data_IF_898146781333
#
_entry.id   IF_898146781333
#
_cell.length_a   1.000
_cell.length_b   1.000
_cell.length_c   1.000
_cell.angle_alpha   90.00
_cell.angle_beta   90.00
_cell.angle_gamma   90.00
#
_symmetry.space_group_name_H-M   'P 1'
#
loop_
_entity.id
_entity.type
_entity.pdbx_description
1 polymer ?
#
# COMPACT_ATOMS: atom_id res chain seq x y z
N UNK A 1 -8.12 20.53 17.51
CA UNK A 1 -8.14 19.00 17.05
C UNK A 1 -7.73 19.37 16.01
N UNK A 2 -6.41 18.53 15.45
CA UNK A 2 -5.73 18.83 14.24
C UNK A 2 -6.36 17.62 13.09
N UNK A 3 -6.68 18.20 11.83
CA UNK A 3 -7.37 17.46 10.60
C UNK A 3 -6.98 17.00 9.88
N UNK A 4 -5.72 16.01 9.44
CA UNK A 4 -5.28 15.47 7.92
C UNK A 4 -6.08 15.30 6.86
N UNK A 5 -5.59 16.03 5.39
CA UNK A 5 -6.97 15.29 4.81
C UNK A 5 -5.82 15.42 3.13
N UNK A 6 -6.26 15.04 2.15
CA UNK A 6 -5.09 15.06 0.86
C UNK A 6 -5.44 16.69 0.56
N UNK A 7 -4.38 17.11 0.09
CA UNK A 7 -3.79 18.15 -0.49
C UNK A 7 -5.07 19.34 -1.09
N UNK A 8 -5.27 18.34 -2.15
CA UNK A 8 -6.10 19.12 -3.36
C UNK A 8 -7.54 18.94 -2.97
N UNK A 9 -7.89 18.45 -1.61
CA UNK A 9 -9.30 18.46 -0.43
C UNK A 9 -10.08 19.89 -0.42
N UNK A 10 -11.49 20.40 -0.85
CA UNK A 10 -11.89 21.32 -0.17
C UNK A 10 -12.82 20.76 1.27
N UNK A 11 -11.99 21.07 2.12
CA UNK A 11 -12.67 20.49 3.84
C UNK A 11 -13.38 21.99 4.13
N UNK A 12 -14.49 21.88 4.97
CA UNK A 12 -15.37 22.40 6.05
C UNK A 12 -15.39 21.55 7.38
N UNK A 13 -15.33 22.28 8.17
CA UNK A 13 -15.51 22.10 9.77
C UNK A 13 -16.77 22.84 10.09
N UNK A 14 -17.97 21.92 10.33
CA UNK A 14 -18.95 22.69 11.26
C UNK A 14 -19.57 23.69 10.41
N UNK A 15 -19.08 23.56 8.92
CA UNK A 15 -19.86 24.37 7.59
C UNK A 15 -18.98 25.38 7.15
N UNK A 16 -17.42 25.83 8.24
CA UNK A 16 -16.80 26.13 7.97
C UNK A 16 -15.74 26.13 6.97
N UNK A 17 -15.49 27.18 5.82
CA UNK A 17 -14.05 26.19 5.33
C UNK A 17 -12.69 26.38 6.14
N UNK A 18 -11.73 25.68 5.41
CA UNK A 18 -10.86 25.82 6.17
C UNK A 18 -9.98 26.54 5.09
N UNK A 19 -8.88 26.89 5.60
CA UNK A 19 -8.08 28.10 4.29
C UNK A 19 -6.62 27.59 4.94
N UNK A 20 -5.43 27.89 3.82
CA UNK A 20 -4.37 28.49 4.26
C UNK A 20 -3.84 28.72 5.50
N UNK A 21 -5.03 29.72 5.93
CA UNK A 21 -4.67 30.12 7.37
C UNK A 21 -4.67 29.04 8.92
N UNK A 22 -5.23 28.16 8.74
CA UNK A 22 -5.56 26.91 9.70
C UNK A 22 -4.44 25.84 9.03
N UNK A 23 -3.70 26.29 8.47
CA UNK A 23 -2.48 24.88 8.07
C UNK A 23 -1.50 24.92 8.49
N UNK A 24 -1.10 23.58 9.03
CA UNK A 24 0.15 23.61 9.96
C UNK A 24 1.19 22.97 9.05
N UNK A 25 2.26 23.73 8.33
CA UNK A 25 3.37 23.20 7.58
C UNK A 25 2.90 22.87 6.25
N UNK A 26 4.07 22.32 5.77
CA UNK A 26 3.89 22.31 4.40
C UNK A 26 3.09 20.95 3.81
N UNK A 27 2.56 20.45 3.11
CA UNK A 27 1.96 19.14 2.40
C UNK A 27 3.10 18.32 2.44
N UNK A 28 2.85 17.04 3.20
CA UNK A 28 3.37 15.68 3.50
C UNK A 28 2.82 14.54 2.16
N UNK A 29 4.11 14.38 1.70
CA UNK A 29 3.68 13.02 0.91
C UNK A 29 2.97 11.93 1.78
N UNK A 30 1.97 11.09 1.14
CA UNK A 30 1.25 10.16 1.57
C UNK A 30 2.15 8.86 1.85
N UNK A 31 2.19 8.40 3.01
CA UNK A 31 2.65 7.12 3.81
C UNK A 31 2.66 6.04 2.03
N UNK A 32 3.79 5.25 2.21
CA UNK A 32 3.95 4.40 1.00
C UNK A 32 4.51 5.11 -0.55
N UNK A 33 4.31 6.09 -0.33
CA UNK A 33 4.55 6.91 -1.87
C UNK A 33 5.94 7.81 -1.19
N UNK A 34 6.87 8.07 -0.72
CA UNK A 34 7.53 8.70 0.00
C UNK A 34 8.82 8.69 -0.91
N UNK A 35 8.82 7.97 -1.62
CA UNK A 35 10.00 7.36 -2.46
C UNK A 35 9.56 7.49 -4.29
N UNK A 36 8.70 7.98 -4.68
CA UNK A 36 8.44 8.00 -6.38
C UNK A 36 8.54 8.91 -6.78
N UNK A 37 8.98 10.17 -5.85
CA UNK A 37 8.81 11.77 -6.81
C UNK A 37 9.81 11.54 -8.22
N UNK A 38 10.71 10.52 -8.22
CA UNK A 38 11.35 10.49 -9.50
C UNK A 38 10.49 10.01 -10.67
N UNK A 39 9.42 9.69 -10.58
CA UNK A 39 8.72 9.00 -11.72
C UNK A 39 7.70 9.51 -11.46
N UNK A 40 6.98 9.92 -10.47
CA UNK A 40 5.16 10.94 -10.74
C UNK A 40 5.53 11.68 -9.37
N UNK A 41 4.00 12.70 -9.79
CA UNK A 41 4.01 13.25 -8.46
C UNK A 41 3.24 12.31 -7.28
N UNK A 42 3.90 12.67 -6.43
CA UNK A 42 3.43 11.85 -5.35
C UNK A 42 2.06 12.19 -4.32
N UNK A 43 1.56 11.55 -3.97
CA UNK A 43 -0.09 11.75 -3.26
C UNK A 43 0.60 12.63 -2.48
N UNK A 44 -0.10 14.01 -1.72
CA UNK A 44 -0.26 14.50 -0.33
C UNK A 44 -1.04 14.61 0.21
N UNK A 45 -0.77 15.31 1.27
CA UNK A 45 -1.71 15.36 2.64
C UNK A 45 -1.50 16.62 3.43
N UNK A 46 -2.06 17.46 3.86
CA UNK A 46 -2.07 18.47 4.72
C UNK A 46 -3.00 18.62 5.75
N UNK A 47 -2.25 19.21 6.95
CA UNK A 47 -3.14 19.25 8.61
C UNK A 47 -3.21 20.28 8.56
N UNK A 48 -4.69 20.58 8.85
CA UNK A 48 -5.22 22.09 9.38
C UNK A 48 -5.29 21.87 11.22
N UNK A 49 -5.42 22.93 11.78
CA UNK A 49 -5.21 22.98 13.14
C UNK A 49 -6.54 24.03 13.27
N UNK A 50 -7.73 23.08 14.29
CA UNK A 50 -8.84 23.76 14.63
C UNK A 50 -8.90 24.01 15.78
N UNK A 51 -9.30 25.22 16.47
CA UNK A 51 -9.40 25.23 17.59
C UNK A 51 -11.09 25.59 17.92
N UNK A 52 -10.93 25.85 19.00
CA UNK A 52 -12.58 26.46 19.55
C UNK A 52 -13.27 25.04 19.51
N UNK A 53 -13.55 23.41 19.13
CA UNK A 53 -14.09 22.12 19.15
C UNK A 53 -14.63 22.18 20.42
N UNK A 54 -15.93 22.13 20.68
CA UNK A 54 -16.51 21.75 22.14
C UNK A 54 -16.69 20.34 21.72
N UNK A 55 -17.61 19.90 21.22
CA UNK A 55 -18.03 18.56 20.72
C UNK A 55 -17.59 18.21 19.04
N UNK A 56 -17.30 16.64 18.70
CA UNK A 56 -16.95 16.45 17.53
C UNK A 56 -17.26 16.82 16.32
N UNK A 57 -16.73 17.74 15.45
CA UNK A 57 -17.13 18.00 14.72
C UNK A 57 -17.56 17.50 13.60
N UNK A 58 -18.69 18.10 12.98
CA UNK A 58 -18.85 17.61 11.42
C UNK A 58 -18.21 17.84 10.19
N UNK A 59 -17.67 17.32 9.95
CA UNK A 59 -16.68 17.38 8.78
C UNK A 59 -16.98 16.93 7.16
N UNK A 60 -16.68 18.14 6.06
CA UNK A 60 -17.25 17.76 5.23
C UNK A 60 -16.25 18.31 4.03
N UNK A 61 -16.10 17.08 3.35
CA UNK A 61 -15.23 16.68 2.09
C UNK A 61 -15.22 16.48 0.66
N UNK A 62 -15.09 17.77 0.08
CA UNK A 62 -15.21 17.91 -1.08
C UNK A 62 -16.93 17.94 -1.54
N UNK A 63 -18.00 18.27 -0.19
CA UNK A 63 -18.85 18.62 0.02
C UNK A 63 -19.61 17.49 0.09
N UNK A 64 -18.99 16.39 0.63
CA UNK A 64 -19.45 15.39 0.95
C UNK A 64 -19.39 15.19 2.61
N UNK A 65 -20.07 14.95 3.35
CA UNK A 65 -20.31 14.61 4.86
C UNK A 65 -19.38 13.57 5.17
N UNK A 66 -18.30 13.52 5.83
CA UNK A 66 -17.79 12.58 6.15
C UNK A 66 -18.48 11.32 7.77
N UNK A 67 -18.72 10.05 7.44
CA UNK A 67 -19.04 9.31 8.34
C UNK A 67 -17.64 9.58 9.81
N UNK A 68 -18.41 9.41 10.80
CA UNK A 68 -17.34 8.94 12.08
C UNK A 68 -16.49 7.76 11.66
N UNK A 69 -16.67 7.04 11.39
CA UNK A 69 -16.23 5.40 11.37
C UNK A 69 -15.08 5.76 9.74
N UNK A 70 -15.00 6.49 9.22
CA UNK A 70 -13.85 6.52 7.86
C UNK A 70 -13.05 7.87 8.83
N UNK A 71 -13.04 8.09 9.90
CA UNK A 71 -12.41 8.98 10.64
C UNK A 71 -11.55 8.21 11.54
N UNK A 72 -10.02 8.13 11.43
CA UNK A 72 -8.93 7.68 12.57
C UNK A 72 -9.08 9.06 13.53
N UNK A 73 -9.39 8.92 14.87
CA UNK A 73 -9.31 9.48 15.73
C UNK A 73 -8.63 8.98 16.77
N UNK A 74 -7.37 9.96 17.13
CA UNK A 74 -6.45 9.57 18.04
C UNK A 74 -6.06 10.56 19.10
N UNK A 75 -5.49 10.80 20.22
CA UNK A 75 -5.20 11.77 20.72
C UNK A 75 -5.60 13.41 20.82
N UNK A 76 -6.90 13.29 20.14
CA UNK A 76 -7.43 14.88 19.57
C UNK A 76 -6.90 14.96 18.27
N UNK A 77 -6.42 13.84 17.73
CA UNK A 77 -6.26 14.35 15.88
C UNK A 77 -6.98 14.17 15.67
N UNK A 78 -7.71 14.07 14.50
CA UNK A 78 -8.47 13.53 13.43
C UNK A 78 -7.58 13.35 12.47
N UNK A 79 -7.95 11.98 11.79
CA UNK A 79 -7.21 11.79 9.63
C UNK A 79 -8.47 11.41 9.34
N UNK A 80 -8.30 11.81 8.03
CA UNK A 80 -9.22 11.50 7.18
C UNK A 80 -8.35 11.73 5.71
N UNK A 81 -7.95 10.04 5.99
CA UNK A 81 -7.02 9.51 4.66
C UNK A 81 -8.09 9.06 3.12
N UNK A 82 -9.52 8.99 3.42
CA UNK A 82 -10.40 9.13 3.04
C UNK A 82 -10.75 9.36 1.47
N UNK A 83 -11.86 8.90 0.99
CA UNK A 83 -12.57 10.35 -0.33
C UNK A 83 -11.30 9.49 -2.02
N UNK A 84 -11.02 8.77 -1.42
CA UNK A 84 -10.25 7.78 -2.32
C UNK A 84 -11.30 6.43 -1.93
N UNK A 85 -12.67 6.65 -2.26
CA UNK A 85 -13.28 5.93 -2.27
C UNK A 85 -13.10 4.09 -3.16
N UNK A 86 -13.25 3.18 -1.92
CA UNK A 86 -12.98 2.09 -2.74
C UNK A 86 -13.60 1.65 -3.91
N UNK A 87 -13.24 2.26 -5.09
CA UNK A 87 -13.63 1.87 -6.38
C UNK A 87 -13.79 0.15 -6.54
N UNK A 88 -14.87 -0.01 -6.93
CA UNK A 88 -14.80 -1.57 -7.71
C UNK A 88 -13.28 -1.61 -8.29
N UNK A 89 -12.64 -3.01 -8.09
CA UNK A 89 -11.37 -2.92 -8.76
C UNK A 89 -11.59 -4.02 -9.76
N UNK A 90 -11.21 -3.58 -10.98
CA UNK A 90 -11.16 -4.90 -12.23
C UNK A 90 -10.65 -5.77 -12.27
N UNK A 91 -11.35 -6.51 -12.98
CA UNK A 91 -10.82 -7.80 -12.68
C UNK A 91 -9.04 -8.05 -13.30
N UNK A 92 -8.91 -7.83 -14.24
CA UNK A 92 -7.54 -7.37 -14.44
C UNK A 92 -6.35 -7.00 -13.77
N UNK A 93 -6.92 -5.61 -13.17
CA UNK A 93 -5.64 -5.15 -12.37
C UNK A 93 -5.67 -6.32 -10.97
N UNK A 94 -7.14 -6.64 -10.30
CA UNK A 94 -7.02 -7.64 -9.35
C UNK A 94 -6.35 -9.25 -9.33
N UNK A 95 -6.23 -9.46 -10.93
CA UNK A 95 -5.75 -10.52 -11.06
C UNK A 95 -3.97 -10.18 -11.23
N UNK A 96 -3.80 -9.34 -11.88
CA UNK A 96 -2.22 -8.29 -11.73
C UNK A 96 -1.65 -8.30 -10.66
N UNK A 97 -2.64 -7.55 -9.65
CA UNK A 97 -1.93 -7.32 -7.99
C UNK A 97 -1.77 -8.49 -7.34
N UNK A 98 -2.37 -9.53 -7.39
CA UNK A 98 -2.50 -10.80 -6.84
C UNK A 98 -1.49 -11.76 -7.45
N UNK A 99 -1.35 -11.72 -8.96
CA UNK A 99 -0.17 -12.35 -9.35
C UNK A 99 1.27 -11.65 -8.96
N UNK A 100 1.10 -10.63 -8.33
CA UNK A 100 2.63 -9.62 -8.22
C UNK A 100 3.18 -9.85 -7.02
N UNK A 101 2.02 -10.18 -6.27
CA UNK A 101 2.39 -10.07 -4.61
C UNK A 101 2.82 -11.93 -4.86
N UNK A 102 2.12 -12.72 -4.99
CA UNK A 102 2.36 -13.86 -5.26
C UNK A 102 3.83 -14.85 -5.97
N UNK A 103 3.90 -13.72 -6.47
CA UNK A 103 5.58 -13.76 -7.66
C UNK A 103 6.60 -13.64 -6.30
N UNK A 104 6.30 -12.21 -5.76
CA UNK A 104 6.83 -12.03 -5.19
C UNK A 104 7.71 -12.65 -3.86
N UNK A 105 6.36 -13.60 -3.22
CA UNK A 105 6.45 -14.10 -2.33
C UNK A 105 7.35 -15.92 -2.62
N UNK A 106 6.99 -15.90 -4.10
CA UNK A 106 7.83 -16.99 -4.99
C UNK A 106 9.47 -16.83 -4.52
N UNK A 107 9.38 -15.70 -4.83
CA UNK A 107 11.11 -15.13 -5.37
C UNK A 107 11.51 -16.03 -3.78
N UNK A 108 11.54 -15.37 -2.19
CA UNK A 108 11.89 -15.60 -1.70
C UNK A 108 12.18 -16.88 -1.02
N UNK A 109 11.04 -17.77 -1.43
CA UNK A 109 11.44 -19.13 -1.32
C UNK A 109 11.92 -20.67 -1.94
N UNK A 110 12.33 -19.63 -3.41
CA UNK A 110 12.91 -20.70 -4.46
C UNK A 110 11.91 -21.18 -5.48
N UNK A 111 10.83 -20.29 -5.90
CA UNK A 111 9.71 -21.08 -6.51
C UNK A 111 9.60 -20.71 -8.12
N UNK A 112 11.05 -19.61 -7.83
CA UNK A 112 10.83 -19.25 -9.50
C UNK A 112 11.97 -19.53 -10.47
N UNK A 113 11.98 -19.76 -11.58
CA UNK A 113 12.97 -19.99 -12.00
C UNK A 113 14.18 -18.79 -12.55
N UNK A 114 15.12 -19.19 -12.46
CA UNK A 114 16.10 -18.20 -12.37
C UNK A 114 16.22 -17.34 -11.24
N UNK A 115 15.41 -17.54 -10.19
CA UNK A 115 15.35 -16.57 -9.02
C UNK A 115 17.33 -16.43 -8.21
N UNK A 116 17.67 -18.11 -8.19
CA UNK A 116 19.25 -17.88 -7.53
C UNK A 116 20.44 -17.25 -8.69
N UNK A 117 19.93 -17.28 -9.52
CA UNK A 117 20.82 -16.59 -9.90
C UNK A 117 21.19 -15.06 -10.44
N UNK A 118 19.23 -14.70 -10.49
CA UNK A 118 19.34 -12.98 -10.69
C UNK A 118 18.06 -12.68 -10.46
N UNK A 119 17.78 -11.27 -9.98
CA UNK A 119 16.42 -10.76 -9.35
C UNK A 119 15.30 -10.27 -10.72
N UNK A 120 16.03 -10.71 -11.50
CA UNK A 120 15.02 -11.25 -13.21
C UNK A 120 13.62 -11.24 -13.30
N UNK A 121 13.69 -12.11 -12.35
CA UNK A 121 11.98 -12.54 -12.31
C UNK A 121 11.21 -12.12 -11.28
N UNK A 122 11.61 -11.06 -11.19
CA UNK A 122 11.10 -10.06 -9.77
C UNK A 122 10.73 -8.32 -10.87
N UNK A 123 12.07 -7.97 -11.36
CA UNK A 123 12.44 -7.00 -11.61
C UNK A 123 11.24 -6.40 -12.37
N UNK A 124 10.50 -6.73 -13.25
CA UNK A 124 9.19 -6.17 -13.36
C UNK A 124 8.17 -5.66 -12.68
N UNK A 125 8.18 -6.19 -11.66
CA UNK A 125 7.17 -5.86 -10.47
C UNK A 125 7.66 -4.66 -9.83
N UNK A 126 8.93 -3.84 -10.11
CA UNK A 126 9.15 -2.64 -9.32
C UNK A 126 9.64 -1.85 -10.17
N UNK A 127 9.96 -0.35 -9.44
CA UNK A 127 10.76 0.21 -10.11
C UNK A 127 12.32 0.47 -10.10
N UNK A 128 12.79 0.43 -11.12
CA UNK A 128 14.21 -0.30 -11.34
C UNK A 128 15.20 0.64 -10.29
N UNK A 129 16.13 -0.46 -9.68
CA UNK A 129 16.97 0.07 -9.17
C UNK A 129 15.95 0.39 -7.40
N UNK A 130 15.03 0.12 -7.14
CA UNK A 130 14.03 0.21 -6.17
C UNK A 130 14.75 -0.48 -4.96
N UNK A 131 14.44 0.16 -3.63
CA UNK A 131 15.01 -0.76 -2.35
C UNK A 131 14.63 -2.44 -2.24
N UNK A 132 13.30 -2.35 -3.11
CA UNK A 132 13.13 -4.13 -3.12
C UNK A 132 13.95 -5.12 -3.57
N UNK A 133 14.24 -4.46 -5.37
CA UNK A 133 14.98 -4.99 -5.39
C UNK A 133 16.74 -5.35 -4.91
N UNK A 134 16.93 -4.58 -4.46
CA UNK A 134 18.41 -3.91 -3.75
C UNK A 134 18.58 -5.16 -2.67
N UNK A 135 17.58 -5.18 -2.01
CA UNK A 135 17.24 -6.04 -0.73
C UNK A 135 16.85 -7.60 -2.08
N UNK A 136 16.09 -7.73 -2.41
CA UNK A 136 16.28 -8.98 -2.70
C UNK A 136 17.65 -9.57 -3.68
N UNK A 137 18.55 -8.89 -4.34
CA UNK A 137 19.75 -9.15 -4.39
C UNK A 137 20.81 -9.37 -3.46
N UNK A 138 20.91 -8.99 -2.00
CA UNK A 138 21.21 -8.58 -1.14
C UNK A 138 21.38 -10.17 -0.67
N UNK A 139 19.60 -10.16 -0.74
CA UNK A 139 18.74 -12.29 -0.08
C UNK A 139 20.07 -12.70 -0.81
N UNK A 140 19.75 -13.09 -2.73
CA UNK A 140 20.39 -13.75 -3.10
C UNK A 140 21.87 -13.81 -2.80
N UNK A 141 22.41 -13.31 -2.95
CA UNK A 141 23.76 -13.09 -2.92
C UNK A 141 24.62 -13.73 -1.18
N UNK A 142 23.86 -13.60 -0.56
CA UNK A 142 24.05 -13.81 0.45
C UNK A 142 23.29 -15.21 1.27
N UNK A 143 22.49 -15.79 0.33
CA UNK A 143 21.98 -16.84 0.42
C UNK A 143 21.28 -17.37 1.65
N UNK A 144 20.64 -16.10 1.74
CA UNK A 144 19.75 -15.86 3.08
C UNK A 144 18.39 -16.68 2.35
N UNK A 145 18.44 -17.72 2.31
CA UNK A 145 17.02 -18.24 1.85
C UNK A 145 15.95 -18.77 2.73
N UNK A 146 15.00 -18.60 2.99
CA UNK A 146 14.07 -18.55 4.49
C UNK A 146 13.21 -19.99 4.17
N UNK A 147 13.85 -20.39 3.08
CA UNK A 147 12.87 -22.00 3.10
C UNK A 147 14.21 -23.15 2.68
N UNK A 148 13.64 -24.49 3.33
CA UNK A 148 13.86 -26.08 3.05
C UNK A 148 13.61 -26.45 1.82
N UNK A 149 14.24 -26.86 0.60
CA UNK A 149 13.06 -28.08 -0.57
C UNK A 149 11.86 -27.95 0.09
N UNK A 150 11.04 -27.67 -0.61
CA UNK A 150 9.38 -28.17 -0.36
C UNK A 150 8.58 -28.53 -1.89
N UNK A 151 7.57 -28.64 -1.72
CA UNK A 151 6.82 -29.14 -2.73
C UNK A 151 6.10 -28.15 -3.21
N UNK A 152 5.78 -27.71 -4.53
CA UNK A 152 5.32 -26.84 -4.82
C UNK A 152 4.43 -25.86 -3.96
N UNK A 153 4.28 -24.55 -4.14
CA UNK A 153 3.07 -24.00 -2.97
C UNK A 153 1.71 -23.97 -3.77
N UNK A 154 0.99 -24.11 -2.40
CA UNK A 154 -0.69 -24.27 -2.99
C UNK A 154 -0.89 -23.00 -2.13
N UNK A 155 -1.40 -21.50 -2.96
CA UNK A 155 -2.25 -20.87 -2.88
C UNK A 155 -4.01 -20.98 -2.11
N UNK A 156 -4.30 -20.15 -1.10
CA UNK A 156 -5.71 -20.37 -1.00
C UNK A 156 -5.70 -18.99 0.10
N UNK A 157 -7.36 -18.92 0.32
CA UNK A 157 -8.11 -17.92 1.22
C UNK A 157 -7.21 -16.33 0.56
N UNK A 158 -7.37 -16.26 -0.76
CA UNK A 158 -6.43 -15.52 -1.53
C UNK A 158 -7.74 -14.02 -1.72
N UNK A 159 -7.88 -13.03 -1.48
CA UNK A 159 -8.29 -11.59 -1.39
C UNK A 159 -7.76 -10.28 -1.95
N UNK A 160 -8.47 -9.79 -2.16
CA UNK A 160 -8.06 -8.57 -2.57
C UNK A 160 -9.07 -7.59 -2.41
N UNK A 161 -8.60 -6.40 -1.36
CA UNK A 161 -9.70 -5.45 -0.50
C UNK A 161 -9.10 -3.94 -0.45
N UNK A 162 -9.57 -3.14 0.12
CA UNK A 162 -9.29 -2.11 -0.02
C UNK A 162 -8.57 -0.79 -0.95
N UNK A 163 -9.19 -1.27 -2.04
CA UNK A 163 -8.65 -0.53 -3.25
C UNK A 163 -8.73 0.93 -3.11
N UNK A 164 -7.82 1.55 -3.25
CA UNK A 164 -7.68 3.09 -3.32
C UNK A 164 -7.01 3.62 -3.77
N UNK A 165 -7.81 4.66 -5.01
CA UNK A 165 -6.95 5.26 -6.08
C UNK A 165 -6.66 6.80 -5.82
N UNK A 166 -5.55 7.41 -5.58
CA UNK A 166 -4.77 8.81 -5.28
C UNK A 166 -4.59 9.85 -6.56
N UNK A 167 -4.23 9.10 -7.45
CA UNK A 167 -4.35 9.35 -8.74
C UNK A 167 -4.28 8.83 -10.10
N UNK A 168 -4.32 9.49 -10.93
CA UNK A 168 -4.11 8.14 -12.33
C UNK A 168 -3.14 7.36 -12.26
N UNK A 169 -1.91 7.74 -11.37
CA UNK A 169 -0.76 6.83 -11.29
C UNK A 169 -0.56 6.28 -9.53
N UNK A 170 -1.20 6.44 -8.84
CA UNK A 170 -1.15 5.96 -7.78
C UNK A 170 -2.09 5.46 -7.02
N UNK A 171 -2.02 3.90 -6.93
CA UNK A 171 -3.01 3.48 -6.41
C UNK A 171 -2.52 2.69 -4.64
N UNK A 172 -3.78 2.13 -3.84
CA UNK A 172 -3.23 1.32 -3.00
C UNK A 172 -4.33 -0.19 -3.02
N UNK A 173 -3.66 -1.07 -2.50
CA UNK A 173 -4.64 -2.61 -2.34
C UNK A 173 -4.04 -3.31 -1.40
N UNK A 174 -5.05 -3.77 -0.47
CA UNK A 174 -4.73 -4.69 0.25
C UNK A 174 -4.39 -6.09 -0.38
N UNK A 175 -3.69 -6.85 -0.17
CA UNK A 175 -3.68 -8.34 -0.93
C UNK A 175 -3.30 -9.42 0.27
N UNK A 176 -4.39 -10.29 0.47
CA UNK A 176 -4.64 -11.69 1.61
C UNK A 176 -4.30 -12.68 0.47
N UNK A 177 -3.47 -13.63 1.42
CA UNK A 177 -3.65 -15.15 0.77
C UNK A 177 -2.65 -15.72 1.36
N UNK A 178 -2.85 -17.17 1.70
CA UNK A 178 -1.80 -18.27 2.49
C UNK A 178 -1.01 -19.11 1.61
N UNK A 179 0.00 -19.15 2.03
CA UNK A 179 1.08 -19.89 0.83
C UNK A 179 1.75 -20.82 1.79
N UNK A 180 0.79 -22.43 1.27
CA UNK A 180 1.23 -23.55 1.53
C UNK A 180 1.92 -24.24 1.28
N UNK A 181 3.25 -24.79 2.01
CA UNK A 181 4.53 -25.42 1.24
C UNK A 181 4.78 -26.43 2.26
N UNK A 182 4.42 -27.89 1.57
CA UNK A 182 5.11 -29.27 2.32
C UNK A 182 7.11 -29.44 2.19
N UNK A 183 7.18 -29.52 3.35
CA UNK A 183 8.63 -29.44 3.41
C UNK A 183 9.16 -30.86 3.09
N UNK A 184 10.59 -30.97 2.15
CA UNK A 184 10.96 -32.05 1.88
C UNK A 184 11.26 -33.34 2.48
N UNK A 185 12.17 -32.22 3.74
CA UNK A 185 12.87 -33.23 4.53
C UNK A 185 12.07 -34.17 5.58
N UNK A 186 10.62 -33.64 6.02
CA UNK A 186 9.82 -34.01 7.18
C UNK A 186 8.30 -34.12 6.62
N UNK A 187 8.16 -33.44 5.67
CA UNK A 187 6.68 -33.79 5.51
C UNK A 187 5.79 -32.88 6.15
N UNK A 188 6.27 -32.00 6.81
CA UNK A 188 5.68 -30.92 7.81
C UNK A 188 4.98 -29.87 6.49
N UNK A 189 4.02 -29.72 6.71
CA UNK A 189 3.29 -27.96 6.03
C UNK A 189 4.22 -27.02 6.69
N UNK A 190 3.91 -26.17 5.93
CA UNK A 190 4.42 -24.53 6.97
C UNK A 190 3.42 -23.44 6.16
N UNK A 191 2.32 -22.82 6.35
CA UNK A 191 1.84 -21.81 6.02
C UNK A 191 2.47 -20.49 6.34
N UNK A 192 2.81 -19.40 5.16
CA UNK A 192 2.68 -18.08 5.27
C UNK A 192 1.78 -17.34 5.24
N UNK A 193 1.02 -16.65 5.98
CA UNK A 193 -0.01 -15.58 6.13
C UNK A 193 0.39 -14.22 5.29
N UNK A 194 -0.17 -14.05 4.22
CA UNK A 194 0.19 -12.57 3.44
C UNK A 194 -0.93 -11.79 4.00
N UNK A 195 -0.32 -10.60 4.70
CA UNK A 195 -1.97 -9.32 4.89
C UNK A 195 -1.26 -8.66 4.67
N UNK A 196 -0.96 -7.56 3.33
CA UNK A 196 0.11 -6.60 3.05
C UNK A 196 -1.01 -5.53 2.22
N UNK A 197 -0.88 -4.18 2.05
CA UNK A 197 -1.19 -3.01 1.69
C UNK A 197 0.16 -2.84 0.65
N UNK A 198 -0.43 -3.07 -0.78
CA UNK A 198 0.59 -2.48 -1.70
C UNK A 198 0.40 -1.47 -1.67
N UNK A 199 1.53 -0.42 -2.41
CA UNK A 199 1.39 0.75 -2.99
C UNK A 199 1.89 1.14 -4.43
N UNK A 200 1.03 0.81 -5.69
CA UNK A 200 1.04 0.73 -6.67
C UNK A 200 1.39 2.66 -7.27
N UNK A 201 2.54 2.51 -8.30
CA UNK A 201 2.81 3.30 -9.44
C UNK A 201 2.85 3.03 -10.56
N UNK A 202 2.65 3.83 -11.53
CA UNK A 202 2.06 4.18 -12.97
C UNK A 202 3.43 4.77 -14.03
N UNK A 203 4.52 3.87 -14.00
CA UNK A 203 5.49 4.36 -14.87
C UNK A 203 5.95 3.86 -16.43
N UNK A 204 5.59 4.57 -17.04
CA UNK A 204 5.93 3.99 -18.71
C UNK A 204 4.96 3.32 -19.01
N UNK A 205 3.38 3.59 -18.45
CA UNK A 205 1.76 3.24 -19.05
C UNK A 205 2.10 1.42 -17.74
N UNK A 206 2.65 1.31 -17.14
CA UNK A 206 3.31 0.07 -16.12
C UNK A 206 2.92 0.45 -14.60
N UNK A 207 2.18 -0.41 -14.02
CA UNK A 207 1.61 -0.83 -12.36
C UNK A 207 3.28 -1.55 -11.99
N UNK A 208 3.78 -0.43 -11.06
CA UNK A 208 4.66 -1.01 -10.66
C UNK A 208 4.76 -0.68 -8.50
N UNK A 209 4.89 -2.08 -8.18
CA UNK A 209 4.91 -1.62 -6.64
C UNK A 209 6.14 -0.78 -6.04
N UNK A 210 5.54 0.49 -5.70
CA UNK A 210 6.21 1.33 -4.72
C UNK A 210 6.32 0.98 -3.22
N UNK A 211 5.78 0.22 -2.57
CA UNK A 211 6.03 -0.27 -1.60
C UNK A 211 5.18 -0.99 -0.67
N UNK A 212 5.28 -1.61 -0.01
CA UNK A 212 4.53 -2.48 0.61
C UNK A 212 4.82 -2.36 2.04
N UNK A 213 3.72 -2.44 3.22
CA UNK A 213 3.68 -2.51 4.58
C UNK A 213 2.51 -3.54 5.40
N UNK A 214 2.67 -4.00 6.01
CA UNK A 214 1.85 -4.94 6.63
C UNK A 214 0.73 -4.07 7.14
N UNK A 215 -0.43 -4.77 6.81
CA UNK A 215 -2.14 -4.21 7.92
C UNK A 215 -2.00 -4.23 9.27
N UNK A 216 -2.09 -3.36 9.91
CA UNK A 216 -1.56 -2.96 11.57
C UNK A 216 -3.07 -2.96 12.35
#
# INVERSE_FOLDING_TARGET
ATITVPENYEVTVNTIPLTAEEKTGDAKVMDGFEYVAEYVTPPKSVTYKVEGLINMPVITVNGRTVEESELDIKDGKITYIGGFDSEEIDSELRDYVLNAAKTYTNFFSKDLEGCRNSTAPIEGLFPAGSYYIQMAENYRQQDMWTYSAHQPPVFSNEEVKDYKVYSEDCFSVNVVFDKSMILKLNGQERVDHNDQVYYYVKIDGKWLIADMKEKV
#
